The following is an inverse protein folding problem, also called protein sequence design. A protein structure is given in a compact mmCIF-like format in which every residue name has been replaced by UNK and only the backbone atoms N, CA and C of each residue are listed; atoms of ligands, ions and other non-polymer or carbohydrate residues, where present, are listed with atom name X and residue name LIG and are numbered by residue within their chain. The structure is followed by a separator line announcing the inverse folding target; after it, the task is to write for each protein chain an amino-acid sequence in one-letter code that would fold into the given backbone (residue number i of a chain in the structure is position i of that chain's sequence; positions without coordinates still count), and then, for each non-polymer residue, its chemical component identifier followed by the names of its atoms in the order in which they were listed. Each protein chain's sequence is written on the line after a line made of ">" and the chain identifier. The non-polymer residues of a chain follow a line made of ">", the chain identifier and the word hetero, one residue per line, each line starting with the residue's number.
data_IF_348982786791
#
_entry.id   IF_348982786791
#
_cell.length_a   1.000
_cell.length_b   1.000
_cell.length_c   1.000
_cell.angle_alpha   90.00
_cell.angle_beta   90.00
_cell.angle_gamma   90.00
#
_symmetry.space_group_name_H-M   'P 1'
#
loop_
_entity.id
_entity.type
_entity.pdbx_description
1 polymer ?
#
# COMPACT_ATOMS: atom_id res chain seq x y z
N UNK A 1 14.00 48.04 -33.60
CA UNK A 1 14.38 46.74 -33.13
C UNK A 1 13.49 46.22 -32.09
N UNK A 2 11.88 45.64 -32.24
CA UNK A 2 11.44 45.11 -30.92
C UNK A 2 12.40 44.01 -31.02
N UNK A 3 12.37 43.32 -29.29
CA UNK A 3 12.88 42.29 -29.32
C UNK A 3 11.73 40.98 -29.18
N UNK A 4 12.10 40.26 -30.27
CA UNK A 4 11.49 38.91 -30.34
C UNK A 4 11.12 38.24 -29.16
N UNK A 5 9.76 37.59 -29.23
CA UNK A 5 9.23 36.08 -28.79
C UNK A 5 9.90 35.89 -27.41
N UNK A 6 9.03 35.81 -26.26
CA UNK A 6 9.29 35.09 -25.19
C UNK A 6 8.16 34.16 -25.82
N UNK A 7 8.74 32.82 -25.92
CA UNK A 7 7.88 31.55 -25.94
C UNK A 7 7.12 31.71 -25.17
N UNK A 8 5.92 30.48 -25.11
CA UNK A 8 4.89 29.78 -23.92
C UNK A 8 6.23 29.25 -23.07
N UNK A 9 6.56 29.95 -21.92
CA UNK A 9 7.14 29.00 -21.08
C UNK A 9 6.29 28.06 -20.35
N UNK A 10 6.26 26.36 -20.54
CA UNK A 10 5.59 25.73 -20.00
C UNK A 10 4.87 25.48 -18.69
N UNK A 11 3.50 24.75 -18.58
CA UNK A 11 2.91 24.57 -17.35
C UNK A 11 4.02 24.29 -16.26
N UNK A 12 4.98 23.60 -16.88
CA UNK A 12 6.12 22.71 -15.94
C UNK A 12 7.32 23.50 -15.05
N UNK A 13 7.34 24.90 -15.49
CA UNK A 13 8.02 25.80 -14.35
C UNK A 13 7.65 26.47 -13.59
N UNK A 14 5.87 26.08 -13.91
CA UNK A 14 5.21 26.54 -12.47
C UNK A 14 4.94 25.55 -11.35
N UNK A 15 5.83 24.38 -11.38
CA UNK A 15 5.66 23.38 -10.28
C UNK A 15 6.69 23.37 -9.60
N UNK A 16 7.84 23.95 -9.66
CA UNK A 16 9.13 23.60 -9.39
C UNK A 16 9.21 24.68 -8.40
N UNK A 17 10.14 23.96 -7.24
CA UNK A 17 10.56 24.22 -6.06
C UNK A 17 12.05 23.99 -5.77
N UNK A 18 12.70 24.44 -5.27
CA UNK A 18 14.18 24.44 -4.78
C UNK A 18 14.29 24.13 -3.48
N UNK A 19 15.69 23.08 -3.04
CA UNK A 19 15.76 22.42 -1.85
C UNK A 19 16.64 23.81 -1.04
N UNK A 20 15.68 24.39 -0.19
CA UNK A 20 16.62 24.97 0.71
C UNK A 20 17.39 24.74 2.39
N UNK A 21 17.22 23.52 2.60
CA UNK A 21 18.20 22.86 3.37
C UNK A 21 17.53 21.39 3.67
N UNK A 22 18.92 20.86 4.22
CA UNK A 22 18.64 19.06 4.06
C UNK A 22 19.30 19.03 5.50
N UNK A 23 18.58 18.21 6.47
CA UNK A 23 18.55 17.93 8.11
C UNK A 23 18.02 16.16 7.64
N UNK A 24 19.19 15.35 7.46
CA UNK A 24 18.89 13.87 7.34
C UNK A 24 17.22 13.70 6.44
N UNK A 25 16.41 12.84 6.79
CA UNK A 25 15.59 12.73 5.50
C UNK A 25 14.38 13.65 5.53
N UNK A 26 14.84 14.87 6.87
CA UNK A 26 13.91 16.12 6.12
C UNK A 26 14.41 17.59 5.81
N UNK A 27 13.56 17.55 4.46
CA UNK A 27 14.16 18.43 3.41
C UNK A 27 13.65 19.39 3.17
N UNK A 28 13.50 20.56 3.43
CA UNK A 28 13.05 22.00 3.33
C UNK A 28 13.12 22.59 1.95
N UNK A 29 11.90 22.15 1.39
CA UNK A 29 11.64 22.99 0.12
C UNK A 29 11.13 24.96 -0.05
N UNK A 30 11.80 25.78 -0.44
CA UNK A 30 11.49 27.00 -1.24
C UNK A 30 10.82 27.02 -2.49
N UNK A 31 10.28 28.59 -2.48
CA UNK A 31 9.14 28.66 -3.65
C UNK A 31 8.06 27.03 -4.37
N UNK A 32 7.01 26.61 -3.05
CA UNK A 32 6.78 25.49 -2.81
C UNK A 32 5.36 25.63 -2.72
N UNK A 33 4.77 26.95 -3.27
CA UNK A 33 3.44 27.71 -3.25
C UNK A 33 2.80 27.12 -3.70
N UNK A 34 1.47 26.57 -3.25
CA UNK A 34 0.57 25.46 -3.69
C UNK A 34 0.54 24.12 -4.04
N UNK A 35 1.21 23.93 -3.09
CA UNK A 35 1.66 22.00 -2.64
C UNK A 35 0.53 21.97 -1.28
N UNK A 36 0.06 20.69 -1.22
CA UNK A 36 -0.52 20.43 -0.28
C UNK A 36 -0.05 19.77 0.59
N UNK A 37 -0.77 19.36 1.85
CA UNK A 37 -0.72 18.71 2.80
C UNK A 37 -0.54 16.74 2.72
N UNK A 38 0.76 16.23 2.84
CA UNK A 38 0.45 15.30 2.56
C UNK A 38 0.52 14.80 0.74
N UNK A 39 1.16 15.61 0.09
CA UNK A 39 1.73 15.97 -1.08
C UNK A 39 2.83 14.69 -1.23
N UNK A 40 2.98 14.30 -2.59
CA UNK A 40 4.61 13.21 -2.62
C UNK A 40 4.85 14.68 -3.87
N UNK A 41 6.06 14.20 -4.11
CA UNK A 41 6.88 15.18 -4.37
C UNK A 41 8.39 14.32 -4.81
N UNK A 42 9.24 14.78 -6.23
CA UNK A 42 10.47 14.52 -6.52
C UNK A 42 11.38 15.57 -6.00
N UNK A 43 12.29 15.24 -5.35
CA UNK A 43 13.19 16.21 -5.06
C UNK A 43 14.79 15.73 -5.44
N UNK A 44 15.44 16.32 -5.51
CA UNK A 44 16.72 16.56 -6.51
C UNK A 44 17.00 16.33 -7.73
N UNK A 45 18.08 16.30 -7.99
CA UNK A 45 18.23 15.44 -9.52
C UNK A 45 18.37 14.21 -9.67
N UNK A 46 18.15 13.39 -8.37
CA UNK A 46 17.92 12.02 -8.93
C UNK A 46 16.32 11.59 -8.62
N UNK A 47 15.30 12.97 -8.81
CA UNK A 47 14.13 12.55 -8.11
C UNK A 47 13.56 11.82 -7.03
N UNK A 48 14.16 11.30 -6.13
CA UNK A 48 13.84 10.96 -5.20
C UNK A 48 12.52 11.17 -4.11
N UNK A 49 11.78 10.00 -4.12
CA UNK A 49 9.87 10.31 -3.37
C UNK A 49 10.28 11.09 -1.97
N UNK A 50 9.58 11.77 -1.93
CA UNK A 50 9.28 12.42 -0.83
C UNK A 50 7.78 12.78 -0.62
N UNK A 51 7.24 13.28 0.49
CA UNK A 51 5.84 13.56 1.18
C UNK A 51 6.07 14.92 1.76
N UNK A 52 5.28 16.14 1.30
CA UNK A 52 5.01 17.45 2.36
C UNK A 52 4.36 16.95 3.74
N UNK A 53 5.19 17.50 4.70
CA UNK A 53 4.53 17.32 6.41
C UNK A 53 4.38 18.55 6.47
N UNK A 54 5.09 19.75 6.45
CA UNK A 54 4.91 21.04 7.12
C UNK A 54 4.83 21.61 6.07
N UNK A 55 4.04 23.05 5.83
CA UNK A 55 3.70 23.81 4.96
C UNK A 55 3.84 25.35 5.90
N UNK A 56 4.81 25.93 5.58
CA UNK A 56 5.37 27.85 6.24
C UNK A 56 5.16 28.06 5.43
N UNK A 57 4.31 29.60 4.88
CA UNK A 57 4.38 30.21 3.79
C UNK A 57 4.74 29.49 2.49
N UNK A 58 6.04 30.07 1.90
CA UNK A 58 6.09 29.44 0.83
C UNK A 58 7.34 28.60 0.77
N UNK A 59 7.02 27.78 2.05
CA UNK A 59 8.20 26.72 2.12
C UNK A 59 7.61 25.41 2.79
N UNK A 60 8.36 24.45 2.15
CA UNK A 60 7.41 23.38 2.51
C UNK A 60 8.40 22.23 3.23
N UNK A 61 8.06 21.76 4.44
CA UNK A 61 9.09 20.50 5.46
C UNK A 61 8.46 19.12 4.19
N UNK A 62 9.32 18.62 3.65
CA UNK A 62 9.55 17.15 2.82
C UNK A 62 10.12 16.54 3.65
N UNK A 63 9.26 15.20 3.63
CA UNK A 63 9.81 14.08 4.43
C UNK A 63 10.56 13.14 3.37
N UNK A 64 11.43 12.86 2.59
CA UNK A 64 12.18 11.95 1.73
C UNK A 64 11.85 10.60 2.42
N UNK A 65 11.40 9.36 1.18
CA UNK A 65 11.01 8.18 1.45
C UNK A 65 12.92 7.44 1.36
N UNK A 66 13.50 8.15 1.04
CA UNK A 66 14.87 7.57 0.54
C UNK A 66 15.87 8.57 1.21
N UNK A 67 17.42 7.41 0.66
CA UNK A 67 18.47 8.12 1.19
C UNK A 67 18.81 9.70 0.46
N UNK A 68 18.71 10.36 1.93
CA UNK A 68 19.27 11.96 1.16
C UNK A 68 20.97 12.67 1.07
N UNK A 69 21.55 11.26 1.17
CA UNK A 69 23.25 12.01 1.19
C UNK A 69 23.26 12.38 -0.46
N UNK A 70 23.90 13.33 -0.66
CA UNK A 70 24.46 13.66 -1.74
C UNK A 70 23.42 14.94 -2.65
N UNK A 71 21.73 15.06 -1.82
CA UNK A 71 21.27 16.04 -2.61
C UNK A 71 22.07 17.38 -1.62
N UNK A 72 22.14 18.84 -2.49
CA UNK A 72 22.72 19.65 -2.30
C UNK A 72 21.33 20.76 -2.58
N UNK A 73 21.63 21.71 -1.66
CA UNK A 73 20.78 23.22 -1.92
C UNK A 73 20.97 23.52 -3.26
N UNK A 74 19.50 24.25 -3.32
CA UNK A 74 19.20 24.61 -4.94
C UNK A 74 18.83 23.71 -5.96
N UNK A 75 19.11 22.50 -5.35
CA UNK A 75 18.34 21.07 -6.19
C UNK A 75 16.99 21.70 -6.35
N UNK A 76 16.49 21.17 -7.69
CA UNK A 76 15.27 21.19 -7.92
C UNK A 76 13.85 20.43 -7.22
N UNK A 77 13.04 20.67 -6.81
CA UNK A 77 11.85 19.91 -6.06
C UNK A 77 10.64 20.03 -6.89
N UNK A 78 10.19 18.78 -7.62
CA UNK A 78 8.49 18.66 -8.65
C UNK A 78 7.58 18.59 -7.42
N UNK A 79 6.48 19.11 -7.36
CA UNK A 79 5.23 18.61 -7.02
C UNK A 79 4.55 17.18 -8.01
N UNK A 80 3.70 16.83 -7.43
CA UNK A 80 2.61 15.32 -7.95
C UNK A 80 1.51 15.72 -8.08
N UNK A 81 1.21 16.77 -7.35
CA UNK A 81 -0.58 17.07 -6.94
C UNK A 81 -1.00 15.95 -6.51
N UNK A 82 -0.75 15.03 -6.03
CA UNK A 82 -0.99 13.43 -5.31
C UNK A 82 -0.72 13.12 -4.25
N UNK A 83 -1.83 12.79 -3.20
CA UNK A 83 -0.93 12.36 -2.12
C UNK A 83 -0.15 10.33 -2.15
N UNK A 84 0.53 10.18 -1.57
CA UNK A 84 0.97 8.87 -1.39
C UNK A 84 0.11 7.79 -1.56
N UNK A 85 0.27 7.44 -2.74
CA UNK A 85 -1.24 6.19 -3.43
C UNK A 85 -0.70 5.03 -4.11
N UNK A 86 -1.53 3.90 -3.13
CA UNK A 86 -0.96 2.64 -4.38
C UNK A 86 -1.72 2.13 -5.62
N UNK A 87 -1.00 1.26 -6.45
CA UNK A 87 -1.99 0.77 -7.46
C UNK A 87 -2.32 -0.30 -7.01
N UNK A 88 -3.77 -0.63 -7.36
CA UNK A 88 -4.33 -1.78 -7.00
C UNK A 88 -4.96 -2.12 -8.37
N UNK A 89 -5.06 -3.54 -8.24
CA UNK A 89 -5.16 -4.38 -9.44
C UNK A 89 -4.27 -5.53 -9.73
N UNK A 90 -4.83 -6.53 -10.70
CA UNK A 90 -4.37 -7.95 -11.08
C UNK A 90 -2.33 -7.76 -11.14
N UNK A 91 -2.17 -8.35 -10.14
CA UNK A 91 -0.54 -8.62 -10.40
C UNK A 91 0.19 -8.35 -9.11
N UNK A 92 -0.79 -7.73 -8.39
CA UNK A 92 -0.29 -7.88 -6.59
C UNK A 92 -0.28 -9.29 -6.05
N UNK A 93 -0.33 -10.40 -6.21
CA UNK A 93 0.01 -11.37 -5.76
C UNK A 93 1.24 -12.04 -6.65
N UNK A 94 1.57 -13.00 -5.22
CA UNK A 94 3.25 -13.34 -5.34
C UNK A 94 4.45 -12.48 -5.84
N UNK A 95 3.95 -11.00 -5.86
CA UNK A 95 4.48 -9.76 -6.30
C UNK A 95 5.54 -9.51 -4.25
N UNK A 96 6.27 -9.37 -4.59
CA UNK A 96 6.78 -8.74 -2.82
C UNK A 96 7.67 -7.08 -3.94
N UNK A 97 7.19 -6.09 -2.35
CA UNK A 97 6.93 -5.13 -2.73
C UNK A 97 7.90 -4.08 -1.52
N UNK A 98 8.29 -3.03 -1.83
CA UNK A 98 9.22 -2.36 -0.90
C UNK A 98 8.15 -1.64 -0.19
N UNK A 99 8.37 -0.28 0.73
CA UNK A 99 7.53 0.44 1.82
C UNK A 99 6.60 1.49 1.10
N UNK A 100 6.91 2.06 0.04
CA UNK A 100 6.60 2.57 -1.32
C UNK A 100 5.68 2.11 -2.58
N UNK A 101 5.85 0.34 -2.54
CA UNK A 101 5.34 -0.31 -3.39
C UNK A 101 5.62 -0.36 -4.51
N UNK A 102 7.13 0.03 -4.64
CA UNK A 102 8.01 -0.86 -5.64
C UNK A 102 8.19 -2.58 -5.74
N UNK A 103 8.55 -3.51 -6.96
CA UNK A 103 8.28 -4.03 -7.16
C UNK A 103 9.91 -4.39 -7.05
N UNK A 104 10.42 -5.18 -5.54
CA UNK A 104 11.84 -5.71 -5.62
C UNK A 104 12.83 -6.63 -6.58
N UNK A 105 11.65 -7.81 -7.15
CA UNK A 105 12.59 -8.16 -8.56
C UNK A 105 12.50 -7.70 -9.76
N UNK A 106 11.81 -6.88 -9.97
CA UNK A 106 11.84 -5.34 -10.94
C UNK A 106 12.70 -4.67 -11.07
N UNK A 107 13.11 -3.92 -9.22
CA UNK A 107 14.46 -3.12 -9.39
C UNK A 107 15.75 -4.22 -9.80
N UNK A 108 15.83 -5.11 -9.46
CA UNK A 108 17.33 -6.06 -9.19
C UNK A 108 17.05 -6.32 -10.94
N UNK A 109 16.27 -6.60 -11.27
CA UNK A 109 16.18 -7.21 -12.87
C UNK A 109 16.52 -5.31 -14.31
N UNK A 110 15.87 -4.41 -13.35
CA UNK A 110 16.36 -3.69 -14.09
C UNK A 110 17.87 -2.34 -13.55
N UNK A 111 17.99 -2.65 -12.58
CA UNK A 111 19.22 -2.01 -12.40
C UNK A 111 20.65 -3.13 -11.99
N UNK A 112 20.72 -4.57 -12.49
CA UNK A 112 21.24 -5.64 -12.73
C UNK A 112 22.58 -5.69 -11.39
N UNK A 113 21.83 -4.85 -10.42
CA UNK A 113 22.78 -5.04 -9.13
C UNK A 113 21.94 -5.50 -7.92
N UNK A 114 22.67 -6.14 -6.86
CA UNK A 114 22.31 -6.61 -5.67
C UNK A 114 21.54 -5.08 -4.63
N UNK A 115 22.58 -4.43 -5.04
CA UNK A 115 21.99 -3.09 -4.37
C UNK A 115 21.01 -2.18 -4.95
N UNK A 116 19.91 -1.39 -4.07
CA UNK A 116 18.79 -0.89 -4.43
C UNK A 116 19.20 0.57 -5.18
N UNK A 117 19.04 1.34 -6.26
CA UNK A 117 19.52 2.28 -6.64
C UNK A 117 18.73 3.51 -5.96
N UNK A 118 18.92 4.61 -5.56
CA UNK A 118 18.43 6.09 -5.55
C UNK A 118 17.75 6.45 -6.58
N UNK A 119 16.43 6.81 -6.39
CA UNK A 119 15.41 7.16 -7.38
C UNK A 119 15.00 6.52 -8.41
N UNK A 120 15.59 5.56 -8.30
CA UNK A 120 14.64 4.35 -9.27
C UNK A 120 13.52 4.15 -9.65
N UNK A 121 12.66 4.84 -10.57
CA UNK A 121 11.52 4.20 -11.10
C UNK A 121 10.70 3.07 -11.24
N UNK A 122 9.98 2.24 -11.24
CA UNK A 122 9.68 1.04 -11.53
C UNK A 122 8.26 1.08 -11.24
N UNK A 123 7.48 0.91 -12.09
CA UNK A 123 5.70 0.69 -11.98
C UNK A 123 5.51 -0.33 -10.46
N UNK A 124 4.11 -0.28 -10.27
CA UNK A 124 4.09 -0.86 -9.12
C UNK A 124 3.56 -2.81 -9.51
N UNK A 125 2.62 -2.46 -10.59
CA UNK A 125 2.18 -3.46 -11.60
C UNK A 125 2.93 -3.77 -12.86
N UNK A 126 2.97 -4.74 -13.56
CA UNK A 126 3.96 -5.16 -14.19
C UNK A 126 2.83 -4.75 -15.97
N UNK A 127 3.25 -3.52 -16.51
CA UNK A 127 2.48 -3.25 -17.58
C UNK A 127 2.52 -3.97 -18.83
N UNK A 128 3.44 -5.18 -19.06
CA UNK A 128 3.78 -5.53 -20.07
C UNK A 128 2.90 -7.39 -19.85
N UNK A 129 2.42 -7.80 -18.64
CA UNK A 129 1.88 -8.41 -18.38
C UNK A 129 0.29 -8.57 -19.04
N UNK A 130 0.18 -9.68 -19.61
CA UNK A 130 -1.26 -9.13 -20.33
C UNK A 130 -2.29 -10.25 -19.37
N UNK A 131 -3.51 -10.02 -19.16
CA UNK A 131 -4.64 -10.73 -18.21
C UNK A 131 -5.35 -10.98 -18.89
N UNK A 132 -6.18 -12.14 -19.21
CA UNK A 132 -7.63 -12.64 -19.27
C UNK A 132 -8.33 -12.05 -18.51
N UNK A 133 -9.22 -11.02 -19.21
CA UNK A 133 -10.39 -10.30 -19.02
C UNK A 133 -11.41 -10.95 -18.84
N UNK A 134 -12.80 -10.99 -18.30
CA UNK A 134 -14.09 -11.41 -18.61
C UNK A 134 -15.00 -10.47 -18.16
N UNK A 135 -15.71 -9.54 -19.03
CA UNK A 135 -16.48 -8.83 -18.57
C UNK A 135 -17.92 -9.49 -17.70
N UNK A 136 -18.38 -8.21 -16.96
CA UNK A 136 -19.16 -8.66 -15.82
C UNK A 136 -20.70 -9.01 -16.39
N UNK A 137 -21.65 -8.50 -15.01
CA UNK A 137 -22.78 -8.67 -15.46
C UNK A 137 -23.21 -7.40 -16.41
N UNK A 138 -22.61 -6.31 -16.26
CA UNK A 138 -22.94 -5.26 -17.03
C UNK A 138 -23.05 -4.91 -18.57
N UNK A 139 -23.81 -4.16 -18.98
CA UNK A 139 -24.02 -3.92 -20.47
C UNK A 139 -23.57 -2.63 -20.59
N UNK A 140 -23.74 -2.09 -21.83
CA UNK A 140 -23.53 -0.71 -22.29
C UNK A 140 -24.84 0.02 -22.21
N UNK A 141 -25.09 1.18 -21.27
CA UNK A 141 -26.26 1.68 -21.09
C UNK A 141 -26.72 1.21 -19.67
N UNK A 142 -26.08 0.83 -19.02
CA UNK A 142 -26.58 0.15 -17.59
C UNK A 142 -25.69 1.53 -16.19
N UNK A 143 -26.17 1.83 -15.52
CA UNK A 143 -25.95 2.40 -14.25
C UNK A 143 -25.01 1.84 -13.24
N UNK A 144 -24.01 2.09 -13.37
CA UNK A 144 -22.98 1.83 -12.13
C UNK A 144 -22.25 2.39 -11.35
N UNK A 145 -21.61 2.60 -10.27
CA UNK A 145 -21.17 3.26 -8.73
C UNK A 145 -19.95 2.77 -8.65
N UNK A 146 -19.58 3.37 -7.89
CA UNK A 146 -18.01 2.97 -7.12
C UNK A 146 -18.83 1.48 -6.24
N UNK A 147 -17.40 0.75 -6.75
CA UNK A 147 -17.05 -0.62 -5.41
C UNK A 147 -18.01 -1.60 -6.64
N UNK A 148 -18.58 -1.06 -7.65
CA UNK A 148 -19.27 -2.31 -8.14
C UNK A 148 -18.58 -3.21 -9.41
N UNK A 149 -18.50 -4.78 -9.18
CA UNK A 149 -17.96 -5.33 -9.96
C UNK A 149 -18.36 -5.30 -11.48
N UNK A 150 -17.19 -4.78 -12.28
CA UNK A 150 -17.48 -5.37 -14.52
C UNK A 150 -16.60 -5.91 -14.45
N UNK A 151 -15.98 -6.49 -14.26
CA UNK A 151 -15.50 -7.74 -14.52
C UNK A 151 -14.38 -8.39 -13.97
N UNK A 152 -13.86 -9.68 -13.93
CA UNK A 152 -13.32 -10.56 -13.29
C UNK A 152 -12.49 -10.80 -14.49
N UNK A 153 -10.77 -11.19 -13.47
CA UNK A 153 -9.45 -11.76 -14.07
C UNK A 153 -9.14 -12.37 -13.62
N UNK A 154 -8.49 -13.73 -13.94
CA UNK A 154 -7.85 -14.99 -13.82
C UNK A 154 -6.29 -14.56 -13.38
N UNK A 155 -6.09 -14.35 -11.76
CA UNK A 155 -4.70 -14.28 -11.49
C UNK A 155 -3.70 -15.08 -11.10
N UNK A 156 -4.36 -16.37 -10.59
CA UNK A 156 -3.24 -17.56 -10.29
C UNK A 156 -4.47 -18.36 -10.01
N UNK A 157 -4.26 -19.76 -9.77
CA UNK A 157 -4.48 -21.35 -9.32
C UNK A 157 -5.69 -21.16 -7.81
N UNK A 158 -5.26 -20.18 -6.63
CA UNK A 158 -5.56 -19.69 -5.39
C UNK A 158 -6.55 -18.49 -6.16
N UNK A 159 -6.79 -17.50 -6.63
CA UNK A 159 -7.24 -16.38 -7.01
C UNK A 159 -7.82 -16.81 -8.31
N UNK A 160 -8.68 -17.21 -8.37
CA UNK A 160 -9.35 -17.55 -9.71
C UNK A 160 -9.97 -16.50 -10.23
N UNK A 161 -10.79 -15.79 -9.49
CA UNK A 161 -11.62 -14.73 -9.77
C UNK A 161 -11.02 -13.30 -8.80
N UNK A 162 -10.05 -12.52 -9.45
CA UNK A 162 -10.17 -11.34 -9.13
C UNK A 162 -11.07 -10.63 -10.06
N UNK A 163 -11.89 -9.86 -8.71
CA UNK A 163 -12.83 -9.19 -9.14
C UNK A 163 -12.49 -7.40 -9.28
N UNK A 164 -12.31 -7.06 -10.87
CA UNK A 164 -12.47 -4.97 -11.05
C UNK A 164 -13.35 -4.56 -10.76
N UNK A 165 -12.91 -3.99 -9.51
CA UNK A 165 -13.79 -2.91 -8.58
C UNK A 165 -13.96 -1.37 -9.73
N UNK A 166 -15.00 -0.70 -9.74
CA UNK A 166 -14.73 0.57 -10.22
C UNK A 166 -14.60 1.40 -8.77
N UNK A 167 -13.32 2.58 -9.38
CA UNK A 167 -12.96 3.54 -8.31
C UNK A 167 -14.14 3.78 -7.17
N UNK A 168 -14.28 4.02 -6.14
CA UNK A 168 -14.85 4.07 -5.01
C UNK A 168 -15.70 5.81 -5.31
N UNK A 169 -14.69 6.46 -5.94
CA UNK A 169 -15.59 7.50 -6.11
C UNK A 169 -16.51 7.85 -7.76
N UNK A 170 -16.02 7.07 -8.70
CA UNK A 170 -16.77 7.54 -10.04
C UNK A 170 -18.34 6.33 -9.90
N UNK A 171 -19.03 7.14 -10.52
CA UNK A 171 -20.23 6.55 -11.18
C UNK A 171 -20.80 7.17 -12.29
N UNK A 172 -21.76 6.80 -13.25
CA UNK A 172 -21.78 6.87 -14.46
C UNK A 172 -22.84 5.61 -15.03
N UNK A 173 -23.01 5.93 -16.13
CA UNK A 173 -23.33 5.09 -17.21
C UNK A 173 -22.76 4.70 -18.32
N UNK A 174 -22.51 3.26 -18.58
CA UNK A 174 -21.92 2.87 -19.13
C UNK A 174 -21.93 2.84 -20.45
N UNK A 175 -20.36 3.68 -21.19
CA UNK A 175 -20.82 3.60 -22.80
C UNK A 175 -20.28 3.50 -23.69
N UNK A 176 -19.00 2.55 -23.06
CA UNK A 176 -18.15 1.72 -23.26
C UNK A 176 -17.65 0.61 -22.42
N UNK A 177 -17.68 -0.40 -22.96
CA UNK A 177 -17.06 -1.82 -22.32
C UNK A 177 -16.25 -2.45 -23.07
N UNK A 178 -15.29 -3.41 -22.83
CA UNK A 178 -14.21 -4.06 -23.81
C UNK A 178 -14.83 -5.68 -23.64
N UNK A 179 -14.64 -6.25 -24.86
CA UNK A 179 -15.21 -7.62 -24.91
C UNK A 179 -14.30 -8.42 -23.52
N UNK A 180 -14.33 -9.82 -23.77
CA UNK A 180 -13.36 -11.01 -23.16
C UNK A 180 -12.26 -11.09 -23.96
N UNK A 181 -11.32 -10.79 -23.52
CA UNK A 181 -9.54 -11.12 -24.03
C UNK A 181 -8.82 -10.61 -23.33
N UNK A 182 -7.17 -10.78 -23.83
CA UNK A 182 -6.42 -10.36 -22.93
C UNK A 182 -5.76 -9.06 -23.23
N UNK A 183 -5.49 -8.14 -21.82
CA UNK A 183 -5.53 -7.21 -21.96
C UNK A 183 -4.34 -6.96 -21.15
N UNK A 184 -3.39 -5.59 -20.73
CA UNK A 184 -2.58 -5.11 -19.95
C UNK A 184 -3.30 -4.18 -19.01
N UNK A 185 -2.85 -4.23 -17.86
CA UNK A 185 -3.55 -3.52 -16.50
C UNK A 185 -4.00 -1.94 -17.20
N UNK A 186 -3.17 -1.02 -17.77
CA UNK A 186 -3.49 0.19 -18.13
C UNK A 186 -3.73 0.10 -19.25
N UNK A 187 -4.46 -0.23 -20.24
CA UNK A 187 -5.70 -0.79 -21.04
C UNK A 187 -6.98 -0.13 -20.57
N UNK A 188 -7.32 1.00 -21.17
CA UNK A 188 -8.38 1.67 -21.47
C UNK A 188 -9.85 0.43 -21.39
N UNK A 189 -10.83 -0.13 -20.71
CA UNK A 189 -11.48 -0.99 -20.70
C UNK A 189 -12.97 -0.69 -20.63
N UNK A 190 -13.04 0.34 -19.67
CA UNK A 190 -14.49 1.08 -19.38
C UNK A 190 -14.42 2.65 -19.67
N UNK A 191 -15.57 2.51 -20.37
CA UNK A 191 -15.99 4.58 -20.31
C UNK A 191 -17.09 4.11 -19.53
N UNK A 192 -16.95 5.78 -18.90
CA UNK A 192 -18.47 5.45 -18.29
C UNK A 192 -18.35 7.41 -18.68
N UNK A 193 -19.56 7.60 -18.50
CA UNK A 193 -20.61 9.17 -18.75
C UNK A 193 -21.46 9.45 -17.31
N UNK A 194 -21.11 10.31 -17.33
CA UNK A 194 -21.87 11.20 -15.61
C UNK A 194 -21.62 12.65 -15.81
N UNK A 195 -22.83 13.13 -16.23
CA UNK A 195 -23.10 14.72 -16.03
C UNK A 195 -22.56 15.33 -17.56
N UNK A 196 -22.41 14.85 -18.43
CA UNK A 196 -21.66 14.66 -19.74
C UNK A 196 -19.97 15.26 -19.55
N UNK A 197 -19.60 14.54 -18.99
CA UNK A 197 -18.01 14.12 -18.64
C UNK A 197 -17.48 12.93 -18.56
N UNK A 198 -16.96 12.15 -19.64
CA UNK A 198 -16.93 10.81 -20.34
C UNK A 198 -15.59 10.50 -19.22
N UNK A 199 -15.02 9.32 -18.40
CA UNK A 199 -14.06 9.04 -17.92
C UNK A 199 -13.83 7.82 -17.96
N UNK A 200 -12.28 7.47 -18.38
CA UNK A 200 -12.09 5.83 -18.89
C UNK A 200 -11.53 5.38 -17.49
N UNK A 201 -11.73 3.90 -17.61
CA UNK A 201 -11.01 2.53 -16.51
C UNK A 201 -10.24 1.79 -17.02
N UNK A 202 -9.13 1.79 -16.29
CA UNK A 202 -8.89 0.00 -16.79
C UNK A 202 -8.72 -0.65 -15.72
N UNK A 203 -8.01 -1.75 -15.83
CA UNK A 203 -8.26 -3.04 -14.98
C UNK A 203 -7.73 -2.38 -13.21
N UNK A 204 -6.40 -1.41 -13.21
CA UNK A 204 -5.94 -0.92 -12.24
C UNK A 204 -6.50 0.94 -11.59
N UNK A 205 -6.51 0.46 -10.26
CA UNK A 205 -6.99 1.85 -10.11
C UNK A 205 -6.10 2.63 -8.91
N UNK A 206 -6.02 3.70 -8.46
CA UNK A 206 -4.79 3.96 -7.58
C UNK A 206 -5.82 4.61 -6.36
N UNK A 207 -4.88 4.91 -5.26
CA UNK A 207 -6.19 4.56 -4.07
C UNK A 207 -4.85 5.85 -2.49
N UNK A 208 -5.23 6.41 -2.16
CA UNK A 208 -4.62 7.19 -1.16
C UNK A 208 -4.12 6.42 0.01
N UNK A 209 -3.27 5.83 0.80
CA UNK A 209 -2.32 4.94 1.47
C UNK A 209 -3.13 5.23 3.11
N UNK A 210 -3.19 6.69 3.04
CA UNK A 210 -3.53 7.30 4.52
C UNK A 210 -5.12 7.41 4.35
N UNK A 211 -6.06 7.00 3.44
CA UNK A 211 -7.42 7.01 3.48
C UNK A 211 -8.15 5.49 3.31
N UNK A 212 -9.01 5.29 4.43
CA UNK A 212 -9.26 4.01 4.83
C UNK A 212 -9.78 4.02 3.26
N UNK A 213 -10.16 2.97 2.83
CA UNK A 213 -11.13 2.58 1.35
C UNK A 213 -12.72 2.20 2.13
N UNK A 214 -13.99 2.80 1.65
CA UNK A 214 -14.95 3.43 2.10
C UNK A 214 -16.05 2.00 1.96
N UNK A 215 -16.67 1.63 3.12
CA UNK A 215 -17.38 0.43 3.10
C UNK A 215 -19.10 0.77 3.13
N UNK A 216 -20.03 -0.06 2.95
CA UNK A 216 -21.28 0.51 2.79
C UNK A 216 -21.60 0.25 4.67
N UNK A 217 -21.24 -0.77 4.91
CA UNK A 217 -21.75 -0.88 6.30
C UNK A 217 -20.82 -2.01 7.26
N UNK A 218 -20.36 -1.26 8.32
CA UNK A 218 -19.54 -2.23 9.23
C UNK A 218 -20.02 -3.00 10.22
N UNK A 219 -19.63 -4.80 10.42
CA UNK A 219 -20.84 -5.49 10.75
C UNK A 219 -19.46 -5.90 11.91
N UNK A 220 -20.55 -6.40 13.00
CA UNK A 220 -19.58 -7.06 14.08
C UNK A 220 -19.50 -8.70 13.53
N UNK A 221 -18.14 -9.14 13.72
CA UNK A 221 -17.50 -10.22 13.38
C UNK A 221 -17.75 -11.69 14.44
N UNK A 222 -18.23 -12.23 13.75
CA UNK A 222 -19.28 -13.15 14.20
C UNK A 222 -18.56 -14.82 13.72
N UNK A 223 -17.84 -14.76 12.83
CA UNK A 223 -16.57 -16.06 12.51
C UNK A 223 -15.78 -16.18 13.07
N UNK A 224 -15.32 -17.36 13.45
CA UNK A 224 -13.99 -17.53 14.33
C UNK A 224 -12.45 -17.53 13.06
N UNK A 225 -11.59 -17.00 13.57
CA UNK A 225 -10.45 -16.97 13.17
C UNK A 225 -9.83 -17.85 13.53
N UNK A 226 -9.44 -18.98 12.89
CA UNK A 226 -8.94 -20.14 12.59
C UNK A 226 -7.58 -19.89 12.45
N UNK A 227 -6.59 -20.37 13.35
CA UNK A 227 -5.09 -20.75 12.86
C UNK A 227 -4.60 -21.53 12.68
N UNK A 228 -5.07 -22.67 13.45
CA UNK A 228 -4.73 -23.93 13.28
C UNK A 228 -3.56 -24.42 14.34
N UNK A 229 -3.96 -23.81 15.79
CA UNK A 229 -3.29 -23.67 16.78
C UNK A 229 -3.67 -23.23 18.20
N UNK A 230 -3.71 -25.02 18.63
CA UNK A 230 -4.95 -25.11 20.00
C UNK A 230 -5.09 -23.97 21.02
N UNK A 231 -3.50 -23.80 21.48
CA UNK A 231 -3.54 -22.71 22.20
C UNK A 231 -4.22 -21.04 21.58
N UNK A 232 -3.77 -20.93 21.00
CA UNK A 232 -4.78 -19.48 19.56
C UNK A 232 -5.95 -19.40 19.79
N UNK A 233 -6.84 -21.14 19.13
CA UNK A 233 -8.34 -21.17 18.71
C UNK A 233 -9.27 -21.55 20.36
N UNK A 234 -8.15 -22.35 20.95
CA UNK A 234 -8.83 -22.52 22.76
C UNK A 234 -8.81 -21.37 23.33
N UNK A 235 -7.73 -20.96 23.84
CA UNK A 235 -7.86 -20.34 25.15
C UNK A 235 -7.66 -18.74 24.50
N UNK A 236 -7.42 -18.29 23.57
CA UNK A 236 -7.65 -16.64 23.26
C UNK A 236 -7.80 -16.46 21.79
N UNK A 237 -9.29 -17.08 21.60
CA UNK A 237 -9.74 -17.11 20.02
C UNK A 237 -9.62 -15.63 19.43
N UNK A 238 -9.49 -15.56 18.31
CA UNK A 238 -10.03 -14.17 17.50
C UNK A 238 -10.72 -14.64 16.45
N UNK A 239 -11.56 -13.28 16.06
CA UNK A 239 -12.46 -13.17 15.35
C UNK A 239 -12.04 -12.99 13.62
N UNK A 240 -13.00 -13.61 12.41
CA UNK A 240 -12.37 -13.41 11.36
C UNK A 240 -12.88 -11.52 11.26
N UNK A 241 -11.79 -10.48 10.70
CA UNK A 241 -12.17 -9.09 10.91
C UNK A 241 -11.74 -8.25 12.39
N UNK A 242 -11.16 -9.20 13.03
CA UNK A 242 -10.47 -8.94 14.50
C UNK A 242 -9.08 -8.57 14.70
N UNK A 243 -8.65 -8.19 15.71
CA UNK A 243 -7.47 -7.34 15.86
C UNK A 243 -6.68 -8.73 16.96
N UNK A 244 -5.70 -8.57 16.79
CA UNK A 244 -4.76 -9.81 17.18
C UNK A 244 -3.24 -9.11 17.53
N UNK A 245 -2.79 -8.95 18.97
CA UNK A 245 -1.36 -8.44 19.06
C UNK A 245 -0.99 -9.68 19.80
N UNK A 246 0.34 -10.03 19.17
CA UNK A 246 1.39 -10.59 19.60
C UNK A 246 2.59 -10.01 20.27
N UNK A 247 2.17 -9.63 21.47
CA UNK A 247 3.93 -9.34 22.28
C UNK A 247 4.61 -9.99 22.39
N UNK A 248 5.88 -9.92 22.41
CA UNK A 248 7.06 -10.69 22.82
C UNK A 248 8.44 -10.16 23.21
N UNK A 249 9.09 -10.65 23.73
CA UNK A 249 10.65 -9.95 23.49
C UNK A 249 11.08 -11.02 22.01
N UNK A 250 12.10 -10.07 21.72
CA UNK A 250 13.24 -10.10 20.37
C UNK A 250 14.16 -12.31 20.27
N UNK A 251 13.02 -12.83 19.32
CA UNK A 251 13.71 -14.30 19.27
C UNK A 251 12.79 -15.32 20.16
N UNK A 252 11.81 -14.57 20.50
CA UNK A 252 10.76 -15.86 21.44
C UNK A 252 9.76 -16.45 20.37
N UNK A 253 9.98 -16.55 18.85
CA UNK A 253 9.14 -16.78 17.99
C UNK A 253 7.85 -16.57 17.68
N UNK A 254 7.72 -14.91 17.63
CA UNK A 254 6.82 -14.04 16.98
C UNK A 254 7.24 -14.41 15.23
N UNK A 255 7.72 -14.45 14.57
CA UNK A 255 7.77 -14.73 13.77
C UNK A 255 7.42 -16.38 12.99
N UNK A 256 7.50 -17.31 14.11
CA UNK A 256 7.17 -18.39 14.00
C UNK A 256 5.57 -18.54 13.67
N UNK A 257 4.73 -18.09 14.89
CA UNK A 257 3.50 -17.63 14.93
C UNK A 257 2.68 -17.05 13.89
N UNK A 258 3.29 -16.14 13.40
CA UNK A 258 3.54 -15.34 12.12
C UNK A 258 3.46 -16.22 11.00
N UNK A 259 4.51 -16.91 10.80
CA UNK A 259 4.52 -18.14 9.45
C UNK A 259 3.38 -19.14 9.19
N UNK A 260 3.09 -19.56 10.88
CA UNK A 260 1.84 -20.23 11.31
C UNK A 260 0.45 -19.45 11.14
N UNK A 261 0.60 -18.62 11.53
CA UNK A 261 -1.00 -17.53 10.45
C UNK A 261 -0.76 -17.99 9.32
N UNK A 262 0.31 -17.35 8.03
CA UNK A 262 0.11 -17.41 6.54
C UNK A 262 -0.65 -18.97 6.49
N UNK A 263 0.39 -19.96 7.10
CA UNK A 263 -0.07 -21.04 6.55
C UNK A 263 -1.00 -21.52 6.89
N UNK A 264 -2.16 -21.46 8.47
CA UNK A 264 -3.15 -22.41 8.44
C UNK A 264 -4.12 -21.43 8.93
N UNK A 265 -4.18 -20.05 8.70
CA UNK A 265 -5.27 -19.37 8.75
C UNK A 265 -6.40 -19.54 7.92
N UNK A 266 -7.59 -19.72 7.83
CA UNK A 266 -8.94 -19.75 7.46
C UNK A 266 -9.14 -18.35 6.73
N UNK A 267 -8.20 -17.45 6.28
CA UNK A 267 -8.13 -16.86 4.91
C UNK A 267 -8.03 -16.97 3.77
N UNK A 268 -8.40 -16.42 3.23
CA UNK A 268 -8.00 -16.28 1.39
C UNK A 268 -7.14 -15.43 1.44
N UNK A 269 -6.92 -14.48 1.46
CA UNK A 269 -5.56 -13.59 1.39
C UNK A 269 -4.98 -13.48 2.45
N UNK A 270 -3.28 -13.68 2.68
CA UNK A 270 -2.24 -12.94 3.13
C UNK A 270 -1.97 -11.84 2.92
N UNK A 271 -2.08 -10.67 3.97
CA UNK A 271 -0.72 -9.29 3.30
C UNK A 271 0.14 -9.64 4.58
N UNK A 272 1.04 -9.79 4.13
CA UNK A 272 2.61 -9.46 4.85
C UNK A 272 3.39 -8.44 4.79
N UNK A 273 3.58 -7.96 5.96
CA UNK A 273 4.34 -6.22 6.61
C UNK A 273 5.95 -6.26 7.28
N UNK A 274 6.74 -6.67 6.74
CA UNK A 274 7.83 -6.58 7.17
C UNK A 274 8.04 -5.51 7.64
N UNK A 275 8.09 -4.70 8.58
CA UNK A 275 8.50 -3.44 9.14
C UNK A 275 9.24 -3.38 10.28
N UNK A 276 10.83 -2.73 9.26
CA UNK A 276 12.09 -2.49 10.13
C UNK A 276 12.65 -3.64 10.81
N UNK A 277 11.99 -5.30 10.56
CA UNK A 277 12.74 -6.44 10.43
C UNK A 277 14.08 -6.22 10.03
N UNK A 278 15.12 -7.38 10.58
CA UNK A 278 16.33 -7.66 10.17
C UNK A 278 16.44 -7.79 9.14
N UNK A 279 17.18 -7.80 8.32
CA UNK A 279 17.49 -8.19 6.72
C UNK A 279 17.43 -9.72 6.56
N UNK A 280 18.02 -10.23 7.45
CA UNK A 280 18.40 -12.16 7.41
C UNK A 280 16.91 -12.66 7.93
N UNK A 281 16.05 -12.02 8.43
CA UNK A 281 14.68 -12.37 8.84
C UNK A 281 13.73 -12.23 7.45
N UNK A 282 13.52 -11.04 6.95
CA UNK A 282 13.16 -11.27 5.44
C UNK A 282 13.52 -11.94 4.57
N UNK A 283 14.71 -12.06 4.58
CA UNK A 283 15.75 -13.07 3.32
C UNK A 283 15.22 -14.93 3.90
N UNK A 284 14.57 -15.10 5.06
CA UNK A 284 14.75 -16.56 5.36
C UNK A 284 12.83 -16.33 5.40
N UNK A 285 12.36 -15.74 5.39
CA UNK A 285 10.81 -15.62 4.65
C UNK A 285 10.53 -15.27 3.34
N UNK A 286 11.46 -14.65 2.93
CA UNK A 286 11.53 -15.02 1.16
C UNK A 286 11.97 -15.99 0.61
N UNK A 287 12.47 -16.86 1.33
CA UNK A 287 13.29 -18.42 0.79
C UNK A 287 12.39 -19.21 1.69
N UNK A 288 11.61 -19.22 2.47
CA UNK A 288 10.51 -20.40 2.76
C UNK A 288 9.48 -19.93 2.12
N UNK A 289 8.79 -19.11 2.11
CA UNK A 289 7.74 -18.59 1.44
C UNK A 289 6.93 -19.39 0.19
N UNK A 290 8.08 -19.52 -0.81
CA UNK A 290 7.77 -19.79 -1.76
C UNK A 290 7.83 -21.58 -1.63
N UNK A 291 8.61 -22.56 -1.05
CA UNK A 291 8.72 -23.86 -0.57
C UNK A 291 7.56 -24.23 0.22
N UNK A 292 6.64 -23.41 0.80
CA UNK A 292 5.79 -23.78 1.68
C UNK A 292 4.17 -24.10 1.11
N UNK A 293 3.91 -25.38 0.91
CA UNK A 293 2.30 -25.52 0.31
C UNK A 293 1.47 -25.70 1.48
N UNK A 294 -0.03 -25.50 0.91
CA UNK A 294 -1.05 -25.42 1.00
C UNK A 294 -1.62 -26.82 0.52
N UNK A 295 -2.08 -27.15 1.15
CA UNK A 295 -3.27 -28.53 0.22
C UNK A 295 -5.12 -27.69 0.40
N UNK A 296 -5.15 -27.55 -1.25
CA UNK A 296 -6.69 -26.90 -1.37
C UNK A 296 -7.30 -27.71 -1.99
N UNK A 297 -8.59 -28.46 -1.98
CA UNK A 297 -9.41 -29.32 -3.17
C UNK A 297 -8.45 -30.49 -3.49
N UNK A 298 -7.79 -31.21 -2.37
CA UNK A 298 -6.57 -31.74 -3.12
C UNK A 298 -5.52 -31.52 -4.05
N UNK A 299 -5.20 -30.04 -4.46
CA UNK A 299 -4.20 -29.48 -5.16
C UNK A 299 -3.12 -28.65 -3.84
N UNK A 300 -2.01 -29.62 -4.17
CA UNK A 300 -0.89 -28.84 -3.12
C UNK A 300 -0.36 -27.39 -4.40
N UNK A 301 -0.90 -26.31 -4.03
CA UNK A 301 -0.18 -25.22 -4.30
C UNK A 301 0.90 -24.17 -2.75
N UNK A 302 1.46 -23.18 -3.64
CA UNK A 302 2.28 -22.59 -2.90
C UNK A 302 1.52 -21.36 -2.55
N UNK A 303 1.76 -21.10 -0.99
CA UNK A 303 1.64 -19.85 -0.19
C UNK A 303 1.57 -18.47 -0.94
N UNK A 304 2.72 -18.64 -1.68
CA UNK A 304 3.07 -16.76 -2.20
C UNK A 304 1.85 -16.82 -3.35
N UNK A 305 1.29 -17.70 -3.67
CA UNK A 305 0.25 -17.45 -5.01
C UNK A 305 -1.33 -16.61 -4.47
N UNK A 306 -1.39 -16.64 -3.16
CA UNK A 306 -2.25 -16.06 -2.03
C UNK A 306 -1.38 -14.53 -1.40
N UNK A 307 -0.47 -15.13 -0.95
CA UNK A 307 0.08 -13.34 -0.26
C UNK A 307 0.86 -12.61 -1.25
N UNK A 308 0.94 -11.48 -0.44
CA UNK A 308 1.39 -9.93 -0.94
C UNK A 308 2.72 -9.87 0.04
N UNK A 309 4.12 -9.90 0.07
CA UNK A 309 4.56 -9.57 0.66
C UNK A 309 5.49 -7.83 0.58
N UNK A 310 5.54 -7.13 1.44
CA UNK A 310 5.72 -5.42 1.58
C UNK A 310 7.29 -6.01 2.86
N UNK A 311 8.32 -5.75 1.77
CA UNK A 311 9.66 -5.77 2.81
C UNK A 311 9.76 -4.27 3.13
N UNK A 312 10.41 -4.33 4.28
CA UNK A 312 11.02 -2.78 4.79
C UNK A 312 11.92 -3.22 5.90
N UNK A 313 13.27 -3.48 5.36
CA UNK A 313 14.29 -3.97 6.07
C UNK A 313 14.67 -2.31 7.23
N UNK A 314 15.63 -2.99 8.22
CA UNK A 314 16.24 -2.11 9.04
C UNK A 314 16.81 -1.26 8.53
N UNK A 315 17.29 -0.54 7.87
CA UNK A 315 18.37 -0.34 6.94
C UNK A 315 17.83 0.50 5.71
N UNK A 316 16.96 0.10 5.16
CA UNK A 316 16.04 1.25 4.55
C UNK A 316 15.89 2.40 5.68
N UNK A 317 15.01 2.97 4.86
CA UNK A 317 14.74 4.97 5.28
C UNK A 317 13.63 4.43 6.47
N UNK A 318 13.71 5.61 7.29
CA UNK A 318 13.08 5.39 8.38
C UNK A 318 11.48 5.74 8.20
N UNK A 319 11.21 6.75 6.80
CA UNK A 319 9.89 6.98 6.58
C UNK A 319 9.43 5.38 5.74
N UNK A 320 10.16 5.45 5.05
CA UNK A 320 9.40 4.69 4.14
C UNK A 320 8.90 2.79 5.13
N UNK A 321 9.43 3.09 6.29
CA UNK A 321 8.55 2.11 7.54
C UNK A 321 7.19 2.37 7.87
N UNK A 322 6.76 3.89 7.76
CA UNK A 322 5.72 4.13 8.17
C UNK A 322 5.02 4.11 6.96
N UNK A 323 5.00 4.41 5.48
CA UNK A 323 4.51 3.89 4.76
C UNK A 323 4.33 2.41 4.55
N UNK A 324 5.16 1.59 4.63
CA UNK A 324 4.87 0.18 4.46
C UNK A 324 3.96 -0.40 5.43
N UNK A 325 3.44 -0.22 6.24
CA UNK A 325 2.26 -0.41 7.28
C UNK A 325 0.81 0.30 6.60
N UNK A 326 0.46 1.40 6.19
CA UNK A 326 -0.48 2.15 5.39
C UNK A 326 -0.68 1.34 3.60
N UNK A 327 0.24 0.86 3.11
CA UNK A 327 0.56 0.96 2.26
C UNK A 327 -0.06 -0.94 2.21
N UNK A 328 0.19 -1.94 3.10
CA UNK A 328 -0.14 -3.05 3.23
C UNK A 328 -1.74 -2.91 4.27
N UNK A 329 -2.09 -2.21 4.74
CA UNK A 329 -3.46 -2.11 5.17
C UNK A 329 -4.41 -1.76 4.29
N UNK A 330 -4.07 -0.81 3.58
CA UNK A 330 -4.61 -0.71 1.90
C UNK A 330 -4.49 -1.56 1.00
N UNK A 331 -3.95 -2.77 0.70
CA UNK A 331 -3.81 -3.49 -0.34
C UNK A 331 -4.68 -4.58 0.45
N UNK A 332 -4.72 -4.79 1.81
CA UNK A 332 -5.89 -5.54 2.64
C UNK A 332 -7.25 -5.40 2.37
N UNK A 333 -7.63 -3.78 2.37
CA UNK A 333 -8.87 -3.05 2.45
C UNK A 333 -9.24 -3.56 0.95
N UNK A 334 -8.27 -3.55 -0.05
CA UNK A 334 -8.83 -3.89 -1.68
C UNK A 334 -9.21 -5.15 -1.58
N UNK A 335 -8.52 -6.17 -1.31
CA UNK A 335 -8.54 -7.47 -0.95
C UNK A 335 -10.40 -7.62 -0.44
N UNK A 336 -10.29 -7.33 1.01
CA UNK A 336 -11.85 -7.33 1.55
C UNK A 336 -12.93 -6.42 0.75
N UNK A 337 -12.43 -5.55 0.32
CA UNK A 337 -13.84 -5.02 -0.88
C UNK A 337 -13.96 -5.89 -2.59
N UNK A 338 -12.96 -7.10 -2.17
CA UNK A 338 -13.62 -7.78 -3.16
C UNK A 338 -14.84 -9.23 -2.71
N UNK A 339 -14.94 -8.82 -1.54
CA UNK A 339 -15.53 -9.75 -0.85
C UNK A 339 -14.67 -11.10 -0.23
N UNK A 340 -13.77 -10.59 0.35
CA UNK A 340 -12.55 -11.88 0.74
C UNK A 340 -12.22 -11.60 2.09
N UNK A 341 -11.72 -13.00 2.99
CA UNK A 341 -11.09 -12.45 4.03
C UNK A 341 -9.53 -12.65 4.14
N UNK A 342 -9.26 -11.51 4.51
CA UNK A 342 -7.86 -11.20 4.77
C UNK A 342 -7.00 -11.05 5.67
N UNK A 343 -5.89 -11.78 6.25
CA UNK A 343 -5.20 -11.57 7.17
C UNK A 343 -3.97 -10.27 6.87
N UNK A 344 -3.97 -9.61 7.67
CA UNK A 344 -2.82 -8.98 7.33
C UNK A 344 -2.24 -9.37 9.18
N UNK A 345 -0.59 -9.17 8.47
CA UNK A 345 0.59 -8.93 9.66
C UNK A 345 1.14 -8.32 9.55
N UNK A 346 1.47 -7.59 10.46
CA UNK A 346 2.39 -6.07 10.83
C UNK A 346 3.48 -6.52 12.03
N UNK A 347 4.79 -7.37 11.40
CA UNK A 347 5.95 -7.65 11.99
C UNK A 347 7.10 -6.64 11.58
N UNK A 348 7.31 -5.61 12.66
CA UNK A 348 6.66 -4.95 13.73
C UNK A 348 6.80 -3.84 13.94
N UNK A 349 5.18 -3.69 14.79
CA UNK A 349 4.44 -2.58 14.88
C UNK A 349 5.40 -1.57 15.84
N UNK A 350 6.20 -2.26 16.91
CA UNK A 350 7.14 -1.91 17.55
C UNK A 350 8.12 -0.28 16.62
N UNK A 351 8.82 -1.12 15.92
CA UNK A 351 9.69 -0.45 14.64
C UNK A 351 8.95 0.85 13.80
N UNK A 352 7.91 0.51 13.50
CA UNK A 352 7.01 1.69 13.41
C UNK A 352 6.86 2.96 14.08
N UNK A 353 6.20 2.14 15.43
CA UNK A 353 6.36 3.64 16.75
C UNK A 353 7.71 4.20 16.89
N UNK A 354 8.62 3.36 16.64
CA UNK A 354 10.22 4.09 16.98
C UNK A 354 10.52 4.65 15.46
N UNK A 355 10.00 5.02 14.35
CA UNK A 355 9.90 5.49 13.04
C UNK A 355 9.59 6.86 13.74
N UNK A 356 8.19 6.67 14.00
CA UNK A 356 7.21 7.58 14.39
C UNK A 356 7.92 8.88 15.05
N UNK A 357 8.34 8.00 16.72
CA UNK A 357 9.15 8.49 17.58
C UNK A 357 10.49 9.64 16.79
N UNK A 358 11.34 8.91 15.45
CA UNK A 358 12.53 9.27 15.41
C UNK A 358 12.10 10.95 14.44
N UNK A 359 11.01 10.53 13.78
CA UNK A 359 10.29 11.45 12.80
C UNK A 359 10.22 12.78 13.88
N UNK A 360 9.12 12.53 14.87
CA UNK A 360 8.67 13.63 15.48
C UNK A 360 10.19 14.14 15.92
N UNK A 361 11.13 13.78 16.75
CA UNK A 361 12.17 14.14 17.02
C UNK A 361 13.13 15.42 16.27
N UNK A 362 12.80 14.62 15.04
CA UNK A 362 13.48 15.69 13.33
C UNK A 362 12.54 17.16 13.47
N UNK A 363 11.31 16.52 13.71
CA UNK A 363 10.18 17.81 13.19
C UNK A 363 10.63 18.63 14.39
N UNK A 364 10.85 18.87 15.35
CA UNK A 364 11.50 19.75 16.57
C UNK A 364 9.81 19.85 17.68
N UNK A 365 9.39 18.35 17.50
CA UNK A 365 7.39 18.23 18.25
C UNK A 365 8.18 18.06 20.08
N UNK A 366 7.33 18.37 21.14
CA UNK A 366 7.64 18.04 21.85
C UNK A 366 7.30 16.75 22.34
N UNK A 367 8.31 15.98 22.97
CA UNK A 367 7.87 14.36 22.92
C UNK A 367 7.12 14.14 24.52
N UNK A 368 6.42 12.74 24.25
CA UNK A 368 5.16 12.40 25.45
C UNK A 368 5.78 11.84 26.25
N UNK A 369 5.60 10.51 26.33
CA UNK A 369 5.85 9.53 27.24
C UNK A 369 7.19 8.65 26.25
N UNK A 370 8.39 8.23 26.62
CA UNK A 370 9.35 7.56 26.88
C UNK A 370 10.10 8.15 24.87
N UNK A 371 10.17 9.37 25.18
CA UNK A 371 10.27 10.11 23.38
C UNK A 371 9.08 10.02 22.21
N UNK A 372 8.30 9.34 22.64
CA UNK A 372 6.97 9.04 21.37
C UNK A 372 5.99 10.14 22.03
N UNK A 373 5.56 10.85 20.28
CA UNK A 373 4.76 11.60 19.62
C UNK A 373 3.37 11.76 20.26
N UNK A 374 3.08 12.92 21.02
CA UNK A 374 1.71 13.01 21.61
C UNK A 374 0.87 12.39 20.66
N UNK A 375 0.44 12.17 19.48
CA UNK A 375 -0.10 11.17 18.63
C UNK A 375 0.01 9.93 18.82
N UNK A 376 0.52 9.56 18.89
CA UNK A 376 1.08 7.77 18.90
C UNK A 376 -0.04 6.67 19.11
N UNK A 377 -0.78 7.05 20.20
CA UNK A 377 -2.07 6.87 20.38
C UNK A 377 -3.09 6.84 19.46
N UNK A 378 -3.24 7.82 18.86
CA UNK A 378 -4.30 8.11 17.76
C UNK A 378 -4.08 7.82 16.36
N UNK A 379 -2.86 7.60 15.74
CA UNK A 379 -2.25 6.49 14.91
C UNK A 379 -2.33 5.23 15.49
N UNK A 380 -1.97 4.39 16.22
CA UNK A 380 -2.41 3.22 16.24
C UNK A 380 -3.80 2.81 16.37
N UNK A 381 -4.71 3.88 17.11
CA UNK A 381 -6.23 3.50 16.73
C UNK A 381 -7.00 3.65 15.38
N UNK A 382 -6.13 4.78 14.84
CA UNK A 382 -6.54 4.08 13.63
C UNK A 382 -6.49 3.65 12.83
N UNK A 383 -5.32 3.36 12.74
CA UNK A 383 -4.58 2.24 11.99
C UNK A 383 -5.37 0.55 12.14
N UNK A 384 -5.87 0.41 13.59
CA UNK A 384 -6.39 -1.05 14.62
C UNK A 384 -7.94 -0.62 13.71
N UNK A 385 -8.37 0.53 14.01
CA UNK A 385 -10.01 0.43 13.51
C UNK A 385 -10.52 0.10 12.21
N UNK A 386 -8.87 0.59 11.37
CA UNK A 386 -9.05 0.17 9.86
C UNK A 386 -9.82 -1.47 9.52
N UNK A 387 -8.97 -2.58 10.36
CA UNK A 387 -9.83 -3.74 10.54
C UNK A 387 -11.58 -4.02 10.67
N UNK A 388 -11.68 -4.87 10.66
CA UNK A 388 -13.24 -5.48 10.61
C UNK A 388 -13.73 -6.05 9.84
N UNK A 389 -14.91 -6.39 9.87
CA UNK A 389 -15.88 -7.33 8.86
C UNK A 389 -16.75 -6.01 8.54
N UNK A 390 -17.01 -6.15 7.13
CA UNK A 390 -17.94 -5.05 6.71
C UNK A 390 -18.63 -5.58 5.24
N UNK A 391 -19.21 -5.25 4.61
CA UNK A 391 -20.25 -4.96 3.15
C UNK A 391 -19.49 -4.01 2.40
N UNK A 392 -19.07 -4.68 1.77
CA UNK A 392 -18.02 -3.34 0.80
C UNK A 392 -18.92 -2.76 0.15
N UNK A 393 -18.64 -1.45 -0.37
CA UNK A 393 -19.47 -1.23 -1.51
C UNK A 393 -19.73 -1.67 -3.03
N UNK A 394 -20.72 -1.29 -3.86
CA UNK A 394 -21.15 -1.74 -4.72
C UNK A 394 -21.83 -2.86 -5.16
N UNK A 395 -22.41 -3.55 -6.15
CA UNK A 395 -23.35 -4.63 -6.66
C UNK A 395 -22.06 -5.58 -7.24
N UNK A 396 -22.21 -7.10 -6.55
CA UNK A 396 -23.33 -7.18 -5.73
C UNK A 396 -22.95 -7.08 -4.51
N UNK A 397 -23.59 -7.26 -3.61
CA UNK A 397 -23.73 -7.37 -2.09
C UNK A 397 -22.60 -8.13 -2.07
N UNK A 398 -21.68 -7.96 -0.64
CA UNK A 398 -20.55 -8.73 -0.53
C UNK A 398 -19.74 -8.40 1.17
N UNK A 399 -19.63 -9.61 1.37
CA UNK A 399 -18.78 -9.02 2.89
C UNK A 399 -17.45 -9.96 2.74
N UNK A 400 -16.59 -8.68 3.00
CA UNK A 400 -15.17 -9.08 3.26
C UNK A 400 -14.60 -8.80 4.87
N UNK A 401 -13.35 -9.28 5.14
CA UNK A 401 -13.27 -8.86 6.23
C UNK A 401 -11.33 -8.96 6.50
N UNK A 402 -10.63 -7.49 7.44
CA UNK A 402 -9.49 -7.64 7.13
C UNK A 402 -9.03 -7.81 8.81
N UNK A 403 -8.57 -9.24 9.19
CA UNK A 403 -7.87 -9.32 10.49
C UNK A 403 -6.65 -8.82 10.42
N UNK A 404 -6.52 -8.03 11.81
CA UNK A 404 -4.79 -7.60 11.80
C UNK A 404 -4.42 -8.26 13.08
N UNK A 405 -2.92 -9.08 12.88
CA UNK A 405 -2.23 -9.44 13.52
C UNK A 405 -0.99 -8.94 13.50
N UNK A 406 -0.80 -7.97 14.78
CA UNK A 406 0.44 -7.44 15.20
C UNK A 406 1.53 -7.49 16.21
N UNK A 407 2.83 -7.96 15.80
CA UNK A 407 3.97 -8.40 16.65
C UNK A 407 4.21 -6.95 16.90
N UNK A 408 4.70 -7.02 18.45
CA UNK A 408 4.56 -6.15 19.38
C UNK A 408 6.40 -6.79 20.39
N UNK A 409 6.72 -6.31 20.13
CA UNK A 409 8.51 -5.88 20.85
C UNK A 409 8.75 -4.74 21.72
N UNK A 410 8.22 -4.93 22.67
CA UNK A 410 8.65 -4.34 23.82
C UNK A 410 10.24 -4.08 24.20
N UNK A 411 10.79 -2.69 24.54
CA UNK A 411 12.13 -2.77 25.37
C UNK A 411 12.17 -3.45 26.29
N UNK A 412 13.04 -4.93 26.73
CA UNK A 412 13.29 -5.12 28.02
C UNK A 412 13.98 -4.08 29.21
N UNK A 413 13.04 -4.12 30.25
CA UNK A 413 13.85 -3.12 31.01
C UNK A 413 14.98 -3.63 32.06
#
# INVERSE_FOLDING_TARGET
>A
MAPSGKGSSSSEDAQLGAVFSVSGPVVVAENMIGCAMYELCRVGHDQLVGEVIRIDADKATIQVYEETAGLTVGDPVMRTGKPLSVELGPGLMETIYDGIQRPLKAISDESGSIYIPRGIKVNALDRKKKWDFKPGKYKVGDHITGGDIWGTVFENSLLNDHKILLPPRAKGTITRIAEAGSYTVEEQLLEIEFNGVKTTHGMMHTWPVRVPRPVNEKQSADSPFIVGQRVLDSLFPSVLGGTVCIPGAFGCGKTVISQSVSKFSNSDVIVYVGCGERGNEMAEVLMDFPELSIDIGGRKEPIMKRTCLIANTSNMPVAAREASIYTGITIAEYFRDQGKNVAMMADSSSRWAEALRELSGRLGEMPADQGFPAYLGAKLASFYERAGKSTALGSPEREGSVSIVAAVSPPVR
#
